data_IF_117323418060
#
_entry.id   IF_117323418060
#
_cell.length_a   1.000
_cell.length_b   1.000
_cell.length_c   1.000
_cell.angle_alpha   90.00
_cell.angle_beta   90.00
_cell.angle_gamma   90.00
#
_symmetry.space_group_name_H-M   'P 1'
#
loop_
_entity.id
_entity.type
_entity.pdbx_description
1 polymer ?
#
# COMPACT_ATOMS: atom_id res chain seq x y z
N UNK A 1 7.65 -19.94 -14.59
CA UNK A 1 7.21 -19.59 -13.01
C UNK A 1 7.18 -17.76 -13.34
N UNK A 2 6.09 -17.23 -12.90
CA UNK A 2 6.59 -15.73 -13.17
C UNK A 2 7.66 -16.05 -11.50
N UNK A 3 8.70 -14.32 -12.00
CA UNK A 3 9.17 -14.13 -10.80
C UNK A 3 8.55 -13.69 -9.71
N UNK A 4 9.50 -13.63 -8.20
CA UNK A 4 8.42 -12.77 -6.97
C UNK A 4 8.22 -11.17 -7.43
N UNK A 5 8.63 -10.89 -8.10
CA UNK A 5 8.66 -9.11 -8.84
C UNK A 5 7.81 -9.25 -9.89
N UNK A 6 7.46 -10.00 -10.53
CA UNK A 6 6.59 -9.77 -11.84
C UNK A 6 5.26 -10.49 -11.05
N UNK A 7 4.17 -9.91 -11.90
CA UNK A 7 2.37 -9.92 -12.09
C UNK A 7 2.39 -11.33 -12.19
N UNK A 8 1.67 -12.18 -11.30
CA UNK A 8 1.50 -13.27 -11.95
C UNK A 8 0.54 -14.14 -12.61
N UNK A 9 0.51 -14.87 -13.88
CA UNK A 9 -0.29 -15.52 -14.17
C UNK A 9 -2.27 -15.70 -13.36
N UNK A 10 -1.67 -16.44 -12.22
CA UNK A 10 -2.80 -16.43 -11.44
C UNK A 10 -2.32 -16.42 -9.81
N UNK A 11 -3.45 -16.31 -9.12
CA UNK A 11 -3.58 -16.11 -7.13
C UNK A 11 -3.90 -17.37 -6.91
N UNK A 12 -3.95 -17.82 -5.88
CA UNK A 12 -4.71 -18.41 -4.59
C UNK A 12 -5.84 -18.28 -4.53
N UNK A 13 -6.79 -18.92 -4.65
CA UNK A 13 -8.16 -18.66 -4.59
C UNK A 13 -8.20 -18.21 -3.27
N UNK A 14 -9.26 -17.31 -2.83
CA UNK A 14 -9.20 -16.68 -1.41
C UNK A 14 -10.49 -16.99 -0.84
N UNK A 15 -11.10 -17.27 0.41
CA UNK A 15 -12.06 -17.77 0.82
C UNK A 15 -12.88 -16.66 1.32
N UNK A 16 -12.01 -15.30 1.68
CA UNK A 16 -12.74 -13.88 1.70
C UNK A 16 -13.68 -13.44 1.05
N UNK A 17 -14.74 -12.85 0.87
CA UNK A 17 -15.72 -12.76 0.05
C UNK A 17 -15.84 -11.75 -0.67
N UNK A 18 -14.67 -10.30 0.07
CA UNK A 18 -14.59 -9.50 -0.93
C UNK A 18 -12.82 -9.43 -2.31
N UNK A 19 -12.41 -10.64 -1.70
CA UNK A 19 -10.82 -10.37 -2.47
C UNK A 19 -11.35 -10.96 -3.53
N UNK A 20 -11.67 -11.57 -3.92
CA UNK A 20 -12.12 -11.95 -5.85
C UNK A 20 -12.29 -10.64 -6.53
N UNK A 21 -13.26 -10.14 -6.40
CA UNK A 21 -13.66 -8.51 -6.54
C UNK A 21 -12.22 -7.46 -6.41
N UNK A 22 -12.13 -7.14 -5.67
CA UNK A 22 -11.51 -6.13 -5.13
C UNK A 22 -9.86 -6.78 -5.88
N UNK A 23 -9.51 -8.13 -6.47
CA UNK A 23 -8.45 -8.10 -7.17
C UNK A 23 -8.36 -7.80 -8.65
N UNK A 24 -9.91 -8.10 -9.15
CA UNK A 24 -10.76 -8.21 -10.62
C UNK A 24 -10.31 -6.30 -10.77
N UNK A 25 -11.02 -6.09 -10.01
CA UNK A 25 -10.79 -4.11 -10.24
C UNK A 25 -9.77 -3.34 -10.11
N UNK A 26 -8.13 -4.45 -8.88
CA UNK A 26 -7.22 -3.40 -8.68
C UNK A 26 -6.66 -3.85 -9.86
N UNK A 27 -7.03 -5.12 -10.25
CA UNK A 27 -5.88 -5.85 -11.94
C UNK A 27 -6.72 -4.54 -13.11
N UNK A 28 -7.93 -4.42 -12.84
CA UNK A 28 -8.25 -3.42 -14.27
C UNK A 28 -7.90 -2.23 -13.85
N UNK A 29 -7.56 -1.97 -13.32
CA UNK A 29 -7.39 -0.37 -12.91
C UNK A 29 -5.64 0.18 -13.08
N UNK A 30 -4.59 -1.31 -12.33
CA UNK A 30 -3.59 -0.85 -13.11
C UNK A 30 -2.83 -1.41 -14.23
N UNK A 31 -3.62 -2.22 -14.52
CA UNK A 31 -3.73 -2.17 -16.57
C UNK A 31 -4.11 -0.90 -17.14
N UNK A 32 -4.91 0.09 -16.41
CA UNK A 32 -5.22 0.94 -17.05
C UNK A 32 -4.46 1.89 -16.71
N UNK A 33 -3.36 1.97 -16.13
CA UNK A 33 -2.53 3.20 -16.07
C UNK A 33 -2.99 3.55 -14.48
N UNK A 34 -3.89 3.26 -14.05
CA UNK A 34 -4.10 3.63 -12.70
C UNK A 34 -5.12 4.99 -12.38
N UNK A 35 -6.02 4.65 -13.97
CA UNK A 35 -6.73 5.80 -13.83
C UNK A 35 -7.95 6.28 -12.56
N UNK A 36 -8.45 7.83 -12.54
CA UNK A 36 -8.38 8.45 -10.94
C UNK A 36 -7.74 8.38 -9.99
N UNK A 37 -6.61 8.32 -10.27
CA UNK A 37 -5.33 8.53 -9.28
C UNK A 37 -5.32 9.69 -9.20
N UNK A 38 -5.06 10.37 -7.97
CA UNK A 38 -4.67 11.82 -7.68
C UNK A 38 -2.94 11.98 -8.54
N UNK A 39 -2.60 12.96 -8.61
CA UNK A 39 -1.10 13.03 -9.35
C UNK A 39 -0.32 12.65 -8.04
N UNK A 40 -0.36 13.02 -6.61
CA UNK A 40 0.56 12.39 -6.04
C UNK A 40 0.57 10.70 -5.50
N UNK A 41 -0.74 10.14 -5.96
CA UNK A 41 -0.71 8.60 -5.96
C UNK A 41 0.06 8.21 -6.84
N UNK A 42 -0.56 8.29 -8.42
CA UNK A 42 -0.04 7.89 -9.30
C UNK A 42 1.88 8.34 -9.80
N UNK A 43 2.22 9.43 -8.95
CA UNK A 43 4.23 9.46 -9.01
C UNK A 43 4.17 8.54 -8.24
N UNK A 44 3.68 7.98 -7.04
CA UNK A 44 4.27 7.31 -6.10
C UNK A 44 4.53 6.11 -6.15
N UNK A 45 3.43 5.80 -7.52
CA UNK A 45 3.30 4.51 -7.52
C UNK A 45 4.07 4.10 -9.03
N UNK A 46 4.25 5.07 -9.68
CA UNK A 46 5.61 5.07 -10.91
C UNK A 46 6.84 5.01 -9.87
N UNK A 47 6.72 5.57 -9.16
CA UNK A 47 8.09 5.81 -8.30
C UNK A 47 8.64 4.09 -7.78
N UNK A 48 7.48 3.53 -6.98
CA UNK A 48 7.62 2.02 -6.31
C UNK A 48 7.87 1.01 -7.61
N UNK A 49 7.24 1.22 -8.14
CA UNK A 49 6.43 0.22 -9.03
C UNK A 49 7.20 0.02 -10.72
N UNK A 50 7.57 1.19 -11.17
CA UNK A 50 8.04 1.08 -12.54
C UNK A 50 9.60 2.24 -12.46
N UNK A 51 9.71 3.04 -11.74
CA UNK A 51 11.36 3.30 -11.40
C UNK A 51 12.43 2.35 -11.54
N UNK A 52 13.78 2.12 -12.03
CA UNK A 52 14.25 1.82 -11.18
C UNK A 52 14.92 2.02 -10.18
N UNK A 53 15.52 1.22 -9.31
CA UNK A 53 16.08 1.08 -7.70
C UNK A 53 17.54 0.28 -7.93
N UNK A 54 18.66 1.08 -6.73
CA UNK A 54 19.41 0.21 -6.11
C UNK A 54 19.88 0.43 -4.97
N UNK A 55 20.13 -0.81 -4.32
CA UNK A 55 20.87 -0.81 -3.26
C UNK A 55 21.74 0.12 -2.87
N UNK A 56 22.62 0.36 -1.61
CA UNK A 56 23.76 1.25 -1.55
C UNK A 56 24.91 0.41 -2.18
N UNK A 57 25.08 -0.67 -2.40
CA UNK A 57 25.58 -1.54 -3.14
C UNK A 57 25.96 -1.38 -4.92
N UNK A 58 24.50 -0.74 -4.91
CA UNK A 58 25.07 -0.80 -6.44
C UNK A 58 23.96 -2.12 -7.28
N UNK A 59 23.17 -2.55 -6.52
CA UNK A 59 22.27 -4.13 -6.96
C UNK A 59 21.26 -3.63 -7.48
N UNK A 60 20.37 -3.98 -8.14
CA UNK A 60 18.85 -3.77 -8.54
C UNK A 60 18.28 -4.39 -7.28
N UNK A 61 17.01 -2.58 -7.22
CA UNK A 61 15.99 -3.24 -5.98
C UNK A 61 14.94 -3.39 -6.28
N UNK A 62 13.88 -4.32 -6.20
CA UNK A 62 12.67 -4.28 -6.87
C UNK A 62 11.77 -4.51 -5.74
N UNK A 63 10.28 -4.07 -4.82
CA UNK A 63 9.34 -4.55 -4.62
C UNK A 63 9.10 -5.79 -5.34
N UNK A 64 8.52 -6.47 -4.20
CA UNK A 64 7.78 -7.88 -4.46
C UNK A 64 6.66 -7.67 -4.94
N UNK A 65 5.60 -8.32 -5.84
CA UNK A 65 4.54 -8.66 -6.36
C UNK A 65 3.58 -8.28 -5.25
N UNK A 66 3.79 -9.44 -4.55
CA UNK A 66 2.54 -9.00 -3.39
C UNK A 66 3.09 -7.79 -2.42
N UNK A 67 3.82 -7.17 -2.62
CA UNK A 67 3.77 -5.70 -1.80
C UNK A 67 3.29 -4.23 -2.60
N UNK A 68 3.75 -4.52 -3.75
CA UNK A 68 2.69 -4.11 -4.66
C UNK A 68 1.37 -4.02 -4.64
N UNK A 69 0.79 -5.45 -4.69
CA UNK A 69 -0.67 -5.52 -4.74
C UNK A 69 -1.09 -5.17 -3.25
N UNK A 70 -0.66 -4.95 -1.93
CA UNK A 70 -0.86 -4.74 -1.01
C UNK A 70 -1.18 -3.04 -0.76
N UNK A 71 -0.08 -2.41 -1.25
CA UNK A 71 -0.22 -0.53 -1.60
C UNK A 71 -1.34 -0.57 -2.79
N UNK A 72 -0.75 -1.12 -3.84
CA UNK A 72 -2.41 -0.39 -4.72
C UNK A 72 -3.87 -0.92 -4.08
N UNK A 73 -3.91 -2.19 -3.88
CA UNK A 73 -4.86 -2.51 -3.41
C UNK A 73 -5.49 -1.39 -2.21
N UNK A 74 -5.09 -0.95 -1.52
CA UNK A 74 -5.50 0.13 -0.10
C UNK A 74 -5.36 1.61 -0.66
N UNK A 75 -4.26 2.09 -1.56
CA UNK A 75 -5.14 3.23 -2.70
C UNK A 75 -5.98 3.05 -3.47
N UNK A 76 -6.39 2.00 -4.50
CA UNK A 76 -7.39 2.02 -4.67
C UNK A 76 -8.97 2.25 -3.91
N UNK A 77 -8.88 0.89 -2.93
CA UNK A 77 -10.14 1.11 -2.47
C UNK A 77 -10.48 2.63 -1.78
N UNK A 78 -8.86 3.03 -1.06
CA UNK A 78 -8.91 4.88 -0.59
C UNK A 78 -9.57 5.37 -1.26
N UNK A 79 -8.79 5.70 -2.47
CA UNK A 79 -8.94 7.26 -2.90
C UNK A 79 -9.63 6.83 -4.33
N UNK A 80 -10.03 6.17 -5.17
CA UNK A 80 -10.48 5.65 -6.24
C UNK A 80 -12.15 4.94 -6.07
N UNK A 81 -11.91 3.85 -5.31
CA UNK A 81 -13.46 2.99 -5.24
C UNK A 81 -14.25 4.19 -4.31
N UNK A 82 -13.18 5.19 -3.28
CA UNK A 82 -13.89 5.57 -2.09
C UNK A 82 -14.86 5.19 -1.29
N UNK A 83 -14.87 3.91 -1.63
CA UNK A 83 -15.64 3.12 -0.49
C UNK A 83 -14.95 2.98 1.23
N UNK A 84 -16.01 3.64 1.71
CA UNK A 84 -15.00 3.67 3.28
C UNK A 84 -16.06 2.99 4.32
N UNK A 85 -16.85 2.62 4.13
CA UNK A 85 -17.34 1.41 4.98
C UNK A 85 -17.61 -0.16 4.38
N UNK A 86 -17.62 -0.74 5.30
CA UNK A 86 -17.74 -2.24 4.99
C UNK A 86 -18.99 -2.58 4.33
N UNK A 87 -20.30 -1.83 4.66
CA UNK A 87 -21.37 -2.32 3.87
C UNK A 87 -20.83 -1.34 2.06
N UNK A 88 -20.40 -0.97 1.84
CA UNK A 88 -20.32 0.17 0.83
C UNK A 88 -19.21 -1.24 0.32
N UNK A 89 -18.07 -0.99 0.22
CA UNK A 89 -17.11 -2.45 0.01
C UNK A 89 -18.24 -3.47 -0.30
N UNK A 90 -18.91 -3.99 0.73
CA UNK A 90 -19.13 -5.59 -0.07
C UNK A 90 -20.68 -5.36 -1.09
N UNK A 91 -21.51 -4.05 -1.09
CA UNK A 91 -21.88 -3.87 -2.01
C UNK A 91 -21.35 -3.57 -3.51
N UNK A 92 -19.93 -3.18 -3.85
CA UNK A 92 -18.97 -3.48 -4.69
C UNK A 92 -18.68 -5.05 -5.04
N UNK A 93 -17.91 -5.48 -4.25
CA UNK A 93 -16.69 -6.38 -4.60
C UNK A 93 -17.53 -7.68 -3.63
N UNK A 94 -18.81 -8.06 -2.73
CA UNK A 94 -18.24 -8.95 -1.96
C UNK A 94 -19.52 -10.26 -3.04
N UNK A 95 -18.60 -11.42 -3.23
CA UNK A 95 -19.13 -12.98 -3.40
C UNK A 95 -20.76 -13.09 -3.09
N UNK A 96 -20.33 -12.95 -1.79
CA UNK A 96 -21.88 -13.39 -0.93
C UNK A 96 -22.05 -12.13 0.20
N UNK A 97 -23.44 -12.12 0.70
CA UNK A 97 -23.08 -11.38 2.09
C UNK A 97 -22.22 -11.47 3.08
N UNK A 98 -22.16 -10.20 3.96
CA UNK A 98 -21.29 -9.99 4.62
C UNK A 98 -21.98 -9.27 5.84
N UNK A 99 -22.06 -9.72 6.96
CA UNK A 99 -22.45 -8.75 8.42
C UNK A 99 -21.71 -7.83 8.60
N UNK A 100 -22.28 -6.59 8.80
CA UNK A 100 -21.74 -5.12 8.99
C UNK A 100 -21.33 -5.13 10.99
N UNK A 101 -20.62 -4.73 11.53
CA UNK A 101 -20.70 -4.65 12.77
C UNK A 101 -20.97 -3.38 13.20
N UNK A 102 -20.94 -2.82 11.86
CA UNK A 102 -21.38 -0.91 12.44
C UNK A 102 -20.13 0.23 12.32
N UNK A 103 -19.03 -0.31 12.29
CA UNK A 103 -18.02 0.26 12.11
C UNK A 103 -17.90 1.78 10.74
N UNK A 104 -17.89 3.15 11.53
CA UNK A 104 -18.26 3.95 10.97
C UNK A 104 -17.17 4.08 9.60
N UNK A 105 -15.68 3.66 9.93
CA UNK A 105 -14.74 3.73 9.34
C UNK A 105 -13.91 2.93 8.14
N UNK A 106 -12.87 3.22 7.30
CA UNK A 106 -12.72 1.52 6.40
C UNK A 106 -11.84 1.29 7.69
N UNK A 107 -11.93 -0.27 7.52
CA UNK A 107 -10.72 -0.98 8.03
C UNK A 107 -9.96 -1.69 7.44
N UNK A 108 -8.79 -1.79 6.62
CA UNK A 108 -8.43 -2.92 5.65
C UNK A 108 -7.22 -3.52 6.42
N UNK A 109 -7.16 -5.25 5.51
CA UNK A 109 -5.97 -6.08 6.20
C UNK A 109 -5.49 -6.71 5.12
N UNK A 110 -4.01 -6.07 5.35
CA UNK A 110 -2.98 -6.91 4.52
C UNK A 110 -3.15 -8.15 5.36
N UNK A 111 -3.30 -9.61 4.52
CA UNK A 111 -2.82 -10.97 4.70
C UNK A 111 -1.43 -11.37 4.29
N UNK A 112 -0.19 -10.84 5.19
CA UNK A 112 0.91 -11.00 4.38
C UNK A 112 1.93 -12.11 4.93
N UNK A 113 2.38 -13.12 4.36
CA UNK A 113 3.07 -14.07 4.70
C UNK A 113 4.89 -13.68 5.86
N UNK A 114 4.92 -14.50 6.88
CA UNK A 114 6.61 -13.97 7.29
C UNK A 114 7.55 -14.05 6.02
N UNK A 115 8.59 -13.17 6.14
CA UNK A 115 9.43 -12.68 5.35
C UNK A 115 8.37 -11.91 3.96
N UNK A 116 7.89 -11.89 3.81
CA UNK A 116 7.25 -10.74 2.57
C UNK A 116 7.52 -9.22 2.32
N UNK A 117 7.99 -8.73 3.47
CA UNK A 117 8.49 -7.14 3.50
C UNK A 117 6.94 -6.53 4.07
N UNK A 118 7.01 -6.93 5.10
CA UNK A 118 5.37 -6.65 5.57
C UNK A 118 6.11 -4.61 6.33
N UNK A 119 7.14 -4.61 6.49
CA UNK A 119 7.48 -3.30 6.82
C UNK A 119 7.34 -2.35 5.62
N UNK A 120 8.10 -2.78 4.37
CA UNK A 120 7.99 -2.15 3.45
C UNK A 120 6.25 -1.89 3.04
N UNK A 121 5.65 -2.91 3.16
CA UNK A 121 4.21 -1.94 2.46
C UNK A 121 3.60 -0.87 3.59
N UNK A 122 3.90 -1.46 4.76
CA UNK A 122 3.72 -0.11 5.98
C UNK A 122 4.40 1.22 5.52
N UNK A 123 5.54 0.61 5.11
CA UNK A 123 6.71 2.57 4.79
C UNK A 123 6.04 3.22 4.08
N UNK A 124 5.87 2.24 2.51
CA UNK A 124 4.94 3.00 1.38
C UNK A 124 3.69 3.68 1.73
N UNK A 125 2.64 2.84 2.60
CA UNK A 125 1.47 3.55 3.30
C UNK A 125 1.85 4.36 3.81
N UNK A 126 2.55 4.94 4.75
CA UNK A 126 2.44 5.79 5.56
C UNK A 126 3.63 6.92 4.81
N UNK A 127 4.16 6.75 3.80
CA UNK A 127 4.16 7.44 2.81
C UNK A 127 3.33 8.47 2.30
N UNK A 128 2.51 7.31 1.25
CA UNK A 128 1.39 7.90 0.59
C UNK A 128 0.31 8.52 1.49
N UNK A 129 -0.04 8.46 2.46
CA UNK A 129 -0.75 8.76 3.69
C UNK A 129 0.32 10.19 3.86
N UNK A 130 1.20 10.39 3.94
CA UNK A 130 2.04 11.97 4.58
C UNK A 130 1.64 12.90 3.29
N UNK A 131 2.70 12.37 2.15
CA UNK A 131 2.25 13.05 1.15
C UNK A 131 0.95 13.16 0.05
N UNK A 132 0.38 12.64 0.38
CA UNK A 132 -0.91 12.77 0.09
C UNK A 132 -1.80 13.93 0.88
N UNK A 133 -1.49 13.51 1.88
CA UNK A 133 -2.11 15.13 2.85
C UNK A 133 -1.65 16.82 2.41
N UNK A 134 -0.11 16.04 2.01
CA UNK A 134 0.84 17.30 1.70
C UNK A 134 0.62 18.06 0.90
N UNK A 135 0.23 17.68 -0.92
CA UNK A 135 -0.09 17.85 -1.41
C UNK A 135 -1.27 17.86 -1.93
N UNK A 136 -2.21 17.25 -1.84
CA UNK A 136 -3.74 16.82 -2.41
C UNK A 136 -4.35 17.87 -1.80
N UNK A 137 -5.04 18.74 -2.27
CA UNK A 137 -6.26 19.65 -1.81
C UNK A 137 -7.47 19.12 -1.33
N UNK A 138 -7.78 19.27 -0.11
CA UNK A 138 -9.13 18.11 0.25
C UNK A 138 -8.31 17.13 0.91
N UNK A 139 -7.36 16.40 0.82
CA UNK A 139 -7.13 15.22 1.07
C UNK A 139 -7.58 14.65 2.48
N UNK A 140 -8.11 13.76 3.22
CA UNK A 140 -8.53 13.10 4.44
C UNK A 140 -7.62 12.69 4.58
N UNK A 141 -6.46 12.08 4.24
CA UNK A 141 -5.54 11.09 4.80
C UNK A 141 -4.52 12.18 5.70
N UNK A 142 -3.77 11.51 7.06
CA UNK A 142 -3.16 12.29 7.65
C UNK A 142 -1.17 12.31 7.76
N UNK A 143 -0.60 13.13 8.15
CA UNK A 143 0.77 13.60 8.40
C UNK A 143 1.41 12.90 9.44
N UNK A 144 0.44 12.20 10.54
CA UNK A 144 0.57 11.95 11.79
C UNK A 144 0.49 10.14 11.58
N UNK A 145 1.27 9.25 11.95
CA UNK A 145 0.69 7.67 11.90
C UNK A 145 1.18 7.36 13.50
N UNK A 146 0.55 6.24 13.66
CA UNK A 146 0.55 5.04 14.86
C UNK A 146 1.04 3.88 14.34
N UNK A 147 2.14 3.38 14.84
CA UNK A 147 2.69 1.95 14.28
C UNK A 147 2.60 1.05 15.61
N UNK A 148 1.63 0.47 15.76
CA UNK A 148 1.60 -0.83 17.21
C UNK A 148 2.25 -2.20 17.12
N UNK A 149 3.25 -2.94 17.99
CA UNK A 149 3.55 -3.54 17.79
C UNK A 149 3.13 -4.42 18.97
N UNK A 150 2.91 -5.59 18.69
CA UNK A 150 2.46 -7.23 19.71
C UNK A 150 3.10 -6.85 20.81
N UNK A 151 4.46 -6.97 21.19
CA UNK A 151 5.63 -7.35 21.95
C UNK A 151 6.75 -5.77 21.84
N UNK A 152 7.21 -6.10 22.68
CA UNK A 152 8.94 -5.39 23.09
C UNK A 152 9.76 -5.91 21.86
N UNK A 153 10.12 -7.08 21.81
CA UNK A 153 10.58 -7.56 20.85
C UNK A 153 10.32 -6.94 19.14
N UNK A 154 9.37 -7.28 18.64
CA UNK A 154 8.61 -6.38 17.52
C UNK A 154 8.91 -5.36 17.22
N UNK A 155 8.79 -4.20 18.61
CA UNK A 155 8.55 -3.04 18.69
C UNK A 155 10.46 -2.22 18.09
N UNK A 156 10.90 -3.01 19.08
CA UNK A 156 12.77 -2.46 18.87
C UNK A 156 13.02 -2.94 17.35
N UNK A 157 12.59 -3.69 16.61
CA UNK A 157 12.78 -4.01 15.43
C UNK A 157 12.21 -2.70 14.83
N UNK A 158 10.86 -2.70 14.87
CA UNK A 158 10.36 -1.57 14.37
C UNK A 158 10.99 0.02 14.26
N UNK A 159 11.10 0.17 15.50
CA UNK A 159 11.98 1.34 16.57
C UNK A 159 13.10 1.79 14.97
N UNK A 160 13.91 0.25 14.95
CA UNK A 160 15.49 0.18 13.88
C UNK A 160 15.06 1.05 12.94
N UNK A 161 13.69 0.24 12.23
CA UNK A 161 13.49 0.74 11.30
C UNK A 161 12.45 1.97 10.78
N UNK A 162 12.14 2.83 11.56
CA UNK A 162 11.18 3.79 11.68
C UNK A 162 11.91 4.80 12.56
N UNK A 163 12.73 4.97 12.94
CA UNK A 163 13.48 5.78 14.41
C UNK A 163 14.28 6.88 13.43
N UNK A 164 14.27 8.18 13.11
CA UNK A 164 15.06 9.23 12.75
C UNK A 164 14.16 9.23 11.17
N UNK A 165 13.00 8.26 10.92
CA UNK A 165 12.89 8.04 9.72
C UNK A 165 13.61 7.68 8.56
N UNK A 166 14.68 6.20 8.92
CA UNK A 166 15.35 5.76 8.55
C UNK A 166 15.26 4.95 7.09
N UNK A 167 13.98 4.31 7.56
CA UNK A 167 13.15 3.48 6.43
C UNK A 167 13.00 4.89 5.02
N UNK A 168 12.43 5.51 5.03
CA UNK A 168 12.27 6.64 4.24
C UNK A 168 13.79 7.79 3.91
N UNK A 169 14.56 7.32 4.23
CA UNK A 169 15.72 7.89 4.01
C UNK A 169 16.80 7.22 3.11
N UNK A 170 16.84 6.02 3.45
CA UNK A 170 17.87 4.60 3.17
C UNK A 170 16.86 3.63 1.82
N UNK A 171 15.62 3.89 2.39
CA UNK A 171 14.90 3.18 1.32
C UNK A 171 14.14 3.97 -0.17
N UNK A 172 14.18 3.26 -1.53
CA UNK A 172 13.38 3.97 -2.66
C UNK A 172 11.39 4.47 -2.03
N UNK A 173 11.21 4.51 -1.27
CA UNK A 173 10.65 4.95 -0.44
C UNK A 173 9.38 6.08 -0.72
N UNK A 174 10.44 7.40 -0.66
CA UNK A 174 10.40 8.99 -1.32
C UNK A 174 11.28 9.12 -2.42
N UNK A 175 10.21 9.85 -3.36
CA UNK A 175 10.71 10.39 -4.63
C UNK A 175 11.78 11.46 -4.32
N UNK A 176 13.13 10.88 -4.95
CA UNK A 176 14.27 12.08 -4.78
C UNK A 176 13.71 13.81 -4.81
N UNK A 177 13.12 13.93 -5.93
CA UNK A 177 12.59 15.00 -5.52
C UNK A 177 11.52 15.93 -4.45
N UNK A 178 10.96 14.67 -3.41
CA UNK A 178 10.07 14.94 -2.89
C UNK A 178 10.85 15.20 -0.77
N UNK A 179 12.42 14.35 -1.27
CA UNK A 179 13.28 14.22 0.26
C UNK A 179 13.11 15.30 0.58
N UNK A 180 13.35 16.93 0.34
CA UNK A 180 13.44 17.95 1.26
C UNK A 180 11.76 18.05 2.07
N UNK A 181 10.17 17.84 1.50
CA UNK A 181 9.82 17.64 2.13
C UNK A 181 9.70 16.91 3.67
N UNK A 182 10.89 15.88 3.92
CA UNK A 182 10.82 14.97 5.15
C UNK A 182 11.53 15.59 6.36
N UNK A 183 12.21 16.55 6.48
CA UNK A 183 12.73 17.24 6.99
C UNK A 183 11.58 18.55 8.10
#
# INVERSE_FOLDING_TARGET
MSGPYDLPTSRQVSTAPLVAGIREHVDAWRRGGYPGASETSARLLEHWFLDEHQTPDGLEFRYYFAQREAVETVIYLYEVARHRTLPALAGQFASRPIASDGTPYPRYVVKAATGSGKTKVMSLLLAWSYFHRLREPGSELTTTSLVIAPNLIVFERLRMDFENGAIFRDDPVVPPEWRPDLD
#
